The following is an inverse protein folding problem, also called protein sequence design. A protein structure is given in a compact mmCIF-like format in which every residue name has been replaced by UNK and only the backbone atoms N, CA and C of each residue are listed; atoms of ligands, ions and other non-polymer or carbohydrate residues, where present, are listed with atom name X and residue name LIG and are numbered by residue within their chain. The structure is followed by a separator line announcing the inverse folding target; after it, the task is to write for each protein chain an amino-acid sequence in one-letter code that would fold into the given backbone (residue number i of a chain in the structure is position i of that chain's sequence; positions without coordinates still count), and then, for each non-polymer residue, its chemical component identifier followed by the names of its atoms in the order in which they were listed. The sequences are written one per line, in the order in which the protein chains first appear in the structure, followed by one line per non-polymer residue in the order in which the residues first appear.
data_IF_695930287718
#
_entry.id   IF_695930287718
#
_cell.length_a   1.000
_cell.length_b   1.000
_cell.length_c   1.000
_cell.angle_alpha   90.00
_cell.angle_beta   90.00
_cell.angle_gamma   90.00
#
_symmetry.space_group_name_H-M   'P 1'
#
loop_
_entity.id
_entity.type
_entity.pdbx_description
1 polymer ?
#
# COMPACT_ATOMS: atom_id res chain seq x y z
N UNK A 1 -0.46 -11.31 -40.57
CA UNK A 1 -1.14 -10.14 -41.61
C UNK A 1 -2.39 -10.23 -40.00
N UNK A 2 -3.09 -11.69 -39.93
CA UNK A 2 -4.06 -11.73 -38.74
C UNK A 2 -3.53 -11.50 -37.69
N UNK A 3 -2.05 -11.72 -37.08
CA UNK A 3 -2.32 -11.27 -35.96
C UNK A 3 -1.86 -10.20 -35.53
N UNK A 4 -1.75 -9.02 -36.44
CA UNK A 4 -1.79 -7.54 -36.37
C UNK A 4 -3.16 -7.30 -35.71
N UNK A 5 -4.33 -7.49 -36.41
CA UNK A 5 -5.81 -7.55 -35.83
C UNK A 5 -5.90 -7.79 -34.55
N UNK A 6 -5.21 -9.13 -34.40
CA UNK A 6 -5.19 -9.77 -32.96
C UNK A 6 -4.67 -8.65 -31.82
N UNK A 7 -3.53 -8.68 -32.47
CA UNK A 7 -2.29 -7.72 -31.72
C UNK A 7 -2.92 -6.50 -31.34
N UNK A 8 -3.29 -5.97 -32.11
CA UNK A 8 -4.06 -4.49 -31.69
C UNK A 8 -5.24 -4.43 -30.15
N UNK A 9 -6.09 -5.28 -30.18
CA UNK A 9 -6.56 -5.22 -28.96
C UNK A 9 -5.78 -5.40 -27.83
N UNK A 10 -5.15 -7.03 -28.06
CA UNK A 10 -4.37 -7.16 -26.77
C UNK A 10 -3.09 -6.24 -26.43
N UNK A 11 -2.22 -5.50 -27.31
CA UNK A 11 -1.78 -4.31 -27.02
C UNK A 11 -2.32 -3.18 -26.22
N UNK A 12 -4.01 -3.23 -26.70
CA UNK A 12 -4.60 -2.00 -25.67
C UNK A 12 -4.64 -2.43 -24.01
N UNK A 13 -5.14 -3.55 -24.13
CA UNK A 13 -5.14 -4.43 -23.15
C UNK A 13 -4.12 -4.32 -22.02
N UNK A 14 -2.99 -4.64 -22.88
CA UNK A 14 -1.97 -4.57 -22.35
C UNK A 14 -1.29 -2.86 -21.86
N UNK A 15 -1.50 -2.05 -22.21
CA UNK A 15 -1.66 -0.87 -21.88
C UNK A 15 -2.65 -0.24 -21.36
N UNK A 16 -3.74 -0.33 -20.81
CA UNK A 16 -4.62 -0.44 -20.07
C UNK A 16 -3.71 -0.66 -18.42
N UNK A 17 -3.87 -2.53 -18.43
CA UNK A 17 -3.30 -2.90 -17.57
C UNK A 17 -1.59 -2.21 -17.37
N UNK A 18 -1.10 -1.83 -17.74
CA UNK A 18 0.07 -1.20 -17.56
C UNK A 18 0.13 0.13 -16.77
N UNK A 19 -1.30 1.01 -17.36
CA UNK A 19 -1.33 2.20 -17.37
C UNK A 19 -1.93 1.62 -15.32
N UNK A 20 -2.92 0.75 -15.40
CA UNK A 20 -3.53 0.08 -14.03
C UNK A 20 -1.81 -0.26 -12.97
N UNK A 21 -1.57 -0.89 -13.76
CA UNK A 21 -0.14 -1.22 -13.01
C UNK A 21 1.26 -0.16 -12.54
N UNK A 22 0.80 0.97 -12.98
CA UNK A 22 0.97 2.09 -12.66
C UNK A 22 1.35 2.62 -11.29
N UNK A 23 0.62 1.01 -10.51
CA UNK A 23 -0.12 1.64 -9.41
C UNK A 23 1.59 1.79 -8.26
N UNK A 24 1.54 2.45 -7.72
CA UNK A 24 2.05 2.83 -6.69
C UNK A 24 3.00 2.07 -5.94
N UNK A 25 4.71 1.84 -6.08
CA UNK A 25 5.53 0.83 -5.99
C UNK A 25 5.49 0.92 -4.02
N UNK A 26 5.32 2.04 -3.18
CA UNK A 26 5.32 2.11 -2.34
C UNK A 26 4.12 0.99 -1.34
N UNK A 27 3.11 1.43 -1.67
CA UNK A 27 2.09 0.93 -1.36
C UNK A 27 1.97 -0.56 -2.48
N UNK A 28 2.17 -0.74 -3.22
CA UNK A 28 2.20 -1.65 -4.13
C UNK A 28 3.04 -3.04 -3.31
N UNK A 29 3.10 -3.17 -2.15
CA UNK A 29 3.19 -4.78 -1.35
C UNK A 29 2.32 -4.56 -0.30
N UNK A 30 2.71 -5.94 0.62
CA UNK A 30 1.58 -6.71 0.89
C UNK A 30 1.83 -6.39 2.54
N UNK A 31 2.73 -6.02 2.98
CA UNK A 31 2.90 -5.55 4.42
C UNK A 31 2.85 -3.83 4.40
N UNK A 32 3.00 -3.63 3.41
CA UNK A 32 2.64 -2.19 3.31
C UNK A 32 1.25 -1.66 2.87
N UNK A 33 1.10 -2.27 2.03
CA UNK A 33 -0.73 -2.21 1.87
C UNK A 33 -1.42 -2.00 3.04
N UNK A 34 -1.10 -3.47 4.00
CA UNK A 34 -1.68 -3.75 5.22
C UNK A 34 -1.31 -2.31 6.49
N UNK A 35 -0.53 -2.03 5.95
CA UNK A 35 -0.13 -1.22 6.95
C UNK A 35 -1.43 0.16 6.84
N UNK A 36 -0.87 0.30 5.62
CA UNK A 36 -1.90 1.54 5.38
C UNK A 36 -3.19 1.78 5.58
N UNK A 37 -3.93 0.44 5.05
CA UNK A 37 -4.81 -0.34 4.82
C UNK A 37 -5.82 -0.10 6.90
N UNK A 38 -4.78 -0.48 7.81
CA UNK A 38 -5.16 -0.86 9.00
C UNK A 38 -5.41 0.54 9.53
N UNK A 39 -3.87 1.85 9.53
CA UNK A 39 -3.81 2.56 10.08
C UNK A 39 -5.36 3.68 8.80
N UNK A 40 -6.01 3.43 8.02
CA UNK A 40 -6.88 3.91 7.49
C UNK A 40 -8.36 4.16 8.02
N UNK A 41 -8.56 2.79 8.63
CA UNK A 41 -9.30 2.63 9.91
C UNK A 41 -9.43 2.82 11.01
N UNK A 42 -8.07 3.20 11.78
CA UNK A 42 -7.82 3.11 12.66
C UNK A 42 -7.04 4.65 13.19
N UNK A 43 -7.66 5.71 14.10
CA UNK A 43 -6.34 6.41 14.57
C UNK A 43 -5.15 6.62 14.81
N UNK A 44 -4.50 5.39 15.10
CA UNK A 44 -3.23 5.37 15.62
C UNK A 44 -2.87 3.86 15.83
N UNK A 45 -2.18 3.14 15.89
CA UNK A 45 -1.89 1.62 15.77
C UNK A 45 -0.15 1.82 16.64
N UNK A 46 0.05 0.92 17.64
CA UNK A 46 0.98 0.45 17.73
C UNK A 46 2.44 -0.57 16.87
N UNK A 47 3.34 -0.80 16.97
CA UNK A 47 4.15 -1.83 16.60
C UNK A 47 3.54 -2.90 16.83
N UNK A 48 3.45 -3.19 18.08
CA UNK A 48 3.06 -4.82 18.16
C UNK A 48 1.59 -4.81 17.16
N UNK A 49 0.71 -4.07 17.84
CA UNK A 49 -0.74 -4.01 17.01
C UNK A 49 -0.42 -4.59 15.94
N UNK A 50 0.23 -3.68 14.80
CA UNK A 50 0.61 -3.63 12.98
C UNK A 50 1.16 -4.78 13.09
N UNK A 51 1.93 -5.42 13.92
CA UNK A 51 2.93 -6.57 13.77
C UNK A 51 1.68 -8.09 13.71
N UNK A 52 0.93 -8.04 14.79
CA UNK A 52 -0.18 -9.19 14.95
C UNK A 52 -1.34 -9.14 13.78
N UNK A 53 -1.64 -7.91 13.69
CA UNK A 53 -2.74 -7.86 12.64
C UNK A 53 -2.50 -8.39 10.98
N UNK A 54 -0.84 -7.97 10.90
CA UNK A 54 -0.29 -8.14 9.40
C UNK A 54 0.58 -9.28 9.60
N UNK A 55 0.81 -10.42 10.97
CA UNK A 55 1.30 -11.75 10.88
C UNK A 55 2.68 -11.03 10.55
N UNK A 56 3.25 -10.08 10.64
CA UNK A 56 4.68 -9.50 9.90
C UNK A 56 5.78 -10.72 11.59
N UNK A 57 6.78 -10.69 10.91
CA UNK A 57 8.10 -10.66 12.03
C UNK A 57 8.71 -8.68 12.00
N UNK A 58 9.17 -8.75 13.43
CA UNK A 58 9.66 -7.31 13.67
C UNK A 58 10.38 -6.94 12.16
N UNK A 59 11.35 -7.34 12.09
CA UNK A 59 12.59 -7.00 10.46
C UNK A 59 11.71 -6.54 9.75
N UNK A 60 10.61 -7.79 9.21
CA UNK A 60 9.76 -7.15 8.28
C UNK A 60 8.70 -5.99 8.34
N UNK A 61 8.35 -5.86 9.36
CA UNK A 61 7.34 -4.45 9.53
C UNK A 61 8.69 -3.32 10.12
N UNK A 62 9.55 -3.24 10.52
CA UNK A 62 10.48 -2.18 10.73
C UNK A 62 11.04 -1.44 9.40
N UNK A 63 11.30 -2.55 8.18
CA UNK A 63 11.63 -2.17 7.25
C UNK A 63 10.56 -1.63 6.12
N UNK A 64 9.28 -1.98 6.43
CA UNK A 64 8.63 -1.66 5.44
C UNK A 64 7.68 -0.31 5.85
N UNK A 65 7.37 0.09 7.35
CA UNK A 65 6.76 0.71 7.76
C UNK A 65 8.08 2.20 7.48
N UNK A 66 9.50 2.21 7.71
CA UNK A 66 10.04 2.93 7.56
C UNK A 66 10.12 3.44 5.45
N UNK A 67 10.05 2.58 4.77
CA UNK A 67 9.55 3.00 3.44
C UNK A 67 8.33 3.66 3.56
N UNK A 68 7.46 3.52 4.16
CA UNK A 68 5.84 4.34 3.96
C UNK A 68 6.43 5.87 4.89
N UNK A 69 7.12 5.87 5.94
CA UNK A 69 7.69 6.46 6.53
C UNK A 69 8.38 7.47 5.61
N UNK A 70 9.23 6.98 4.77
CA UNK A 70 10.48 8.07 4.12
C UNK A 70 9.20 8.02 2.49
N UNK A 71 8.37 7.88 2.37
CA UNK A 71 7.50 8.17 1.52
C UNK A 71 6.60 9.29 2.07
N UNK A 72 6.26 9.74 3.27
CA UNK A 72 5.56 10.34 3.39
C UNK A 72 3.64 10.17 3.47
N UNK A 73 3.96 8.67 3.67
CA UNK A 73 2.60 8.50 4.19
C UNK A 73 2.21 8.21 5.31
N UNK A 74 3.00 7.93 6.43
CA UNK A 74 3.21 7.70 7.61
C UNK A 74 3.87 8.27 8.45
N UNK A 75 3.08 8.70 9.99
CA UNK A 75 4.26 9.36 10.69
C UNK A 75 4.40 8.01 11.93
N UNK A 76 5.51 8.77 12.25
CA UNK A 76 6.59 7.68 13.82
C UNK A 76 6.35 8.55 14.59
N UNK A 77 5.94 7.71 15.86
CA UNK A 77 5.92 8.53 17.11
C UNK A 77 6.68 7.29 18.29
N UNK A 78 7.60 7.75 18.63
CA UNK A 78 8.63 6.86 19.43
C UNK A 78 8.38 7.68 20.91
N UNK A 79 7.69 6.74 22.16
CA UNK A 79 7.94 7.06 23.17
C UNK A 79 7.83 6.24 24.25
N UNK A 80 7.21 6.31 25.43
CA UNK A 80 7.52 5.22 26.82
C UNK A 80 6.59 5.26 27.25
N UNK A 81 5.78 4.15 27.67
CA UNK A 81 4.36 3.49 28.61
C UNK A 81 5.21 3.36 29.68
N UNK A 82 5.48 4.24 30.53
CA UNK A 82 6.09 4.30 31.67
C UNK A 82 7.28 4.19 31.04
N UNK A 83 7.79 2.62 31.47
CA UNK A 83 9.76 2.35 31.39
C UNK A 83 9.65 1.62 29.65
N UNK A 84 8.37 1.25 28.92
CA UNK A 84 8.72 0.40 28.12
C UNK A 84 8.19 1.62 26.89
N UNK A 85 9.32 1.26 25.61
CA UNK A 85 9.60 1.80 24.62
C UNK A 85 8.38 1.28 23.91
N UNK A 86 8.01 2.54 23.49
CA UNK A 86 6.41 2.17 22.24
C UNK A 86 6.78 3.31 21.21
N UNK A 87 6.01 2.27 19.70
CA UNK A 87 5.94 3.27 18.89
C UNK A 87 4.53 3.01 18.31
N UNK A 88 4.44 4.72 17.71
CA UNK A 88 2.92 4.66 17.47
C UNK A 88 3.00 5.21 15.58
N UNK A 89 1.78 4.90 15.07
CA UNK A 89 2.18 4.95 13.71
C UNK A 89 0.60 5.91 13.40
N UNK A 90 0.61 6.51 12.63
CA UNK A 90 -0.34 7.51 11.49
C UNK A 90 -0.34 7.65 10.21
N UNK A 91 -1.65 7.28 9.88
CA UNK A 91 -1.40 7.67 8.48
C UNK A 91 -1.60 9.11 8.30
N UNK A 92 -0.90 9.59 7.16
CA UNK A 92 -0.79 10.99 6.81
C UNK A 92 -1.61 11.43 5.73
N UNK A 93 -2.06 12.60 5.58
CA UNK A 93 -3.44 13.12 3.98
C UNK A 93 -2.56 12.29 3.44
N UNK A 94 -1.51 12.70 2.87
CA UNK A 94 -0.93 12.06 1.51
C UNK A 94 -0.71 10.65 1.76
N UNK A 95 -0.81 9.97 2.57
CA UNK A 95 -1.08 8.41 2.59
C UNK A 95 -2.46 8.02 2.47
N UNK A 96 -3.22 8.69 2.77
CA UNK A 96 -5.01 8.79 2.40
C UNK A 96 -4.85 8.59 0.86
N UNK A 97 -4.24 10.15 0.70
CA UNK A 97 -4.30 9.90 -0.76
C UNK A 97 -3.98 9.24 -1.40
N UNK A 98 -2.61 8.57 -1.53
CA UNK A 98 -2.34 7.61 -1.82
C UNK A 98 -2.84 6.28 -1.99
N UNK A 99 -3.56 5.95 -0.84
CA UNK A 99 -4.30 5.09 -0.78
C UNK A 99 -5.31 4.49 -2.29
N UNK A 100 -6.11 5.62 -1.89
CA UNK A 100 -7.35 6.34 -2.47
C UNK A 100 -6.82 5.64 -4.00
N UNK A 101 -5.69 6.76 -4.52
CA UNK A 101 -5.62 6.27 -6.00
C UNK A 101 -4.91 4.98 -6.19
N UNK A 102 -4.78 4.22 -5.10
CA UNK A 102 -4.19 2.91 -5.31
C UNK A 102 -4.88 1.86 -4.96
N UNK A 103 -5.94 2.21 -4.93
CA UNK A 103 -7.86 1.57 -4.80
C UNK A 103 -8.08 1.61 -6.16
N UNK A 104 -8.30 3.12 -6.27
CA UNK A 104 -9.11 3.28 -7.72
C UNK A 104 -8.28 2.72 -9.00
N UNK A 105 -6.72 2.69 -8.70
CA UNK A 105 -6.19 1.86 -10.08
C UNK A 105 -6.20 0.56 -10.31
N UNK A 106 -6.39 -0.36 -8.30
CA UNK A 106 -6.85 -1.95 -8.48
C UNK A 106 -7.94 -2.06 -9.21
N UNK A 107 -9.63 -1.28 -8.75
CA UNK A 107 -10.75 -0.96 -9.31
C UNK A 107 -10.75 -1.27 -10.75
N UNK A 108 -10.11 -0.52 -11.62
CA UNK A 108 -9.88 -0.41 -12.93
C UNK A 108 -8.90 -1.67 -13.27
N UNK A 109 -8.05 -1.70 -12.64
CA UNK A 109 -7.19 -2.91 -12.98
C UNK A 109 -8.26 -4.64 -13.10
N UNK A 110 -9.05 -4.83 -11.90
CA UNK A 110 -10.10 -6.03 -11.84
C UNK A 110 -11.26 -5.60 -12.88
N UNK A 111 -11.41 -4.40 -12.96
CA UNK A 111 -12.82 -4.01 -14.29
C UNK A 111 -12.15 -4.65 -15.70
N UNK A 112 -11.04 -4.52 -15.92
CA UNK A 112 -10.51 -4.28 -17.26
C UNK A 112 -9.97 -5.84 -17.59
N UNK A 113 -9.50 -6.95 -16.22
CA UNK A 113 -9.64 -8.10 -15.93
C UNK A 113 -10.77 -8.93 -16.08
N UNK A 114 -11.57 -8.59 -15.50
CA UNK A 114 -13.21 -9.02 -15.68
C UNK A 114 -14.12 -8.61 -16.71
N UNK A 115 -13.74 -7.53 -17.26
CA UNK A 115 -14.68 -7.07 -17.97
C UNK A 115 -14.66 -7.21 -19.67
#
# INVERSE_FOLDING_TARGET
MESHEKEAPRVARSRRAAAATGLDRVIHERVRLGILSALAVNDRLGFTELKGLLDATDGNLSVHARRLEEAGYITCEKGYEGRVPHTEYRITRDGRRALDRYLSHMEALIGAVKG
#
